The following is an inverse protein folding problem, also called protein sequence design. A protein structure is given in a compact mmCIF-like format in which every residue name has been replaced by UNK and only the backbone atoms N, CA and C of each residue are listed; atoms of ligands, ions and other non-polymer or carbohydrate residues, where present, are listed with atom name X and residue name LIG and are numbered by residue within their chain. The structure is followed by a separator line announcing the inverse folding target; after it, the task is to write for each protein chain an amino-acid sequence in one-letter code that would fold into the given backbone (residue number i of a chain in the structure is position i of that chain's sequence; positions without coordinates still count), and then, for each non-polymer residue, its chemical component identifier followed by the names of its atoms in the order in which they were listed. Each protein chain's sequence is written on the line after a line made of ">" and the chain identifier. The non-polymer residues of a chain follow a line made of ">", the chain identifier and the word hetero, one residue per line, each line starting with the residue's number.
data_IF_454748804026
#
_entry.id   IF_454748804026
#
_cell.length_a   1.000
_cell.length_b   1.000
_cell.length_c   1.000
_cell.angle_alpha   90.00
_cell.angle_beta   90.00
_cell.angle_gamma   90.00
#
_symmetry.space_group_name_H-M   'P 1'
#
loop_
_entity.id
_entity.type
_entity.pdbx_description
1 polymer ?
#
# COMPACT_ATOMS: atom_id res chain seq x y z
N UNK A 1 10.26 -2.21 0.44
CA UNK A 1 11.08 -3.21 0.24
C UNK A 1 10.20 -4.34 -0.66
N UNK A 2 8.72 -4.55 0.03
CA UNK A 2 7.69 -5.80 -0.92
C UNK A 2 8.08 -5.08 -1.84
N UNK A 3 7.55 -3.86 -2.27
CA UNK A 3 7.11 -3.39 -3.83
C UNK A 3 8.88 -3.91 -5.04
N UNK A 4 9.79 -3.39 -4.30
CA UNK A 4 11.53 -3.92 -5.20
C UNK A 4 10.72 -5.49 -5.51
N UNK A 5 10.64 -6.14 -4.12
CA UNK A 5 10.84 -7.74 -4.54
C UNK A 5 9.87 -8.05 -5.66
N UNK A 6 8.58 -7.38 -6.12
CA UNK A 6 7.50 -8.09 -6.88
C UNK A 6 7.67 -7.49 -7.95
N UNK A 7 8.62 -6.08 -8.29
CA UNK A 7 9.00 -5.37 -9.32
C UNK A 7 10.24 -6.36 -9.69
N UNK A 8 11.13 -6.74 -9.06
CA UNK A 8 12.17 -7.60 -9.71
C UNK A 8 11.36 -9.08 -9.85
N UNK A 9 10.54 -9.61 -9.49
CA UNK A 9 9.88 -10.70 -9.81
C UNK A 9 9.81 -11.10 -11.14
N UNK A 10 8.87 -9.60 -11.83
CA UNK A 10 8.27 -9.06 -13.02
C UNK A 10 9.20 -8.77 -14.18
N UNK A 11 10.69 -8.55 -13.99
CA UNK A 11 11.35 -7.84 -14.11
C UNK A 11 10.97 -7.03 -14.85
N UNK A 12 10.81 -5.72 -13.98
CA UNK A 12 10.33 -4.59 -14.57
C UNK A 12 11.88 -3.62 -14.92
N UNK A 13 11.37 -2.39 -15.83
CA UNK A 13 12.40 -1.50 -15.67
C UNK A 13 12.73 -0.82 -14.72
N UNK A 14 14.24 -0.24 -14.64
CA UNK A 14 14.48 1.19 -13.41
C UNK A 14 13.16 2.16 -13.30
N UNK A 15 12.72 2.66 -14.64
CA UNK A 15 11.61 3.88 -14.43
C UNK A 15 11.03 2.96 -13.68
N UNK A 16 9.91 2.42 -14.04
CA UNK A 16 8.81 1.81 -13.44
C UNK A 16 9.28 1.10 -11.46
N UNK A 17 10.29 0.90 -11.67
CA UNK A 17 10.40 0.35 -10.52
C UNK A 17 10.59 1.66 -9.53
N UNK A 18 11.50 2.72 -10.00
CA UNK A 18 12.13 4.01 -9.38
C UNK A 18 10.02 4.83 -8.70
N UNK A 19 9.16 4.81 -10.08
CA UNK A 19 8.32 5.10 -10.33
C UNK A 19 7.35 4.88 -8.79
N UNK A 20 7.31 3.23 -8.78
CA UNK A 20 6.87 2.96 -7.77
C UNK A 20 7.13 2.98 -6.54
N UNK A 21 8.06 3.01 -6.12
CA UNK A 21 9.32 3.01 -4.97
C UNK A 21 8.62 4.79 -4.61
N UNK A 22 9.20 5.79 -5.43
CA UNK A 22 8.52 7.05 -5.44
C UNK A 22 6.98 7.36 -4.74
N UNK A 23 6.21 6.83 -5.38
CA UNK A 23 4.52 6.79 -4.90
C UNK A 23 4.42 6.10 -3.33
N UNK A 24 5.26 5.67 -3.39
CA UNK A 24 5.02 4.69 -2.01
C UNK A 24 5.79 4.91 -1.19
N UNK A 25 6.98 6.02 -1.20
CA UNK A 25 7.19 7.24 -0.62
C UNK A 25 6.50 7.77 -0.18
N UNK A 26 5.79 8.47 -1.06
CA UNK A 26 4.81 9.70 -1.30
C UNK A 26 3.93 9.18 0.11
N UNK A 27 3.20 8.13 -0.24
CA UNK A 27 2.21 7.72 0.41
C UNK A 27 2.21 7.26 1.70
N UNK A 28 3.59 6.90 2.13
CA UNK A 28 4.03 6.87 3.87
C UNK A 28 4.50 8.20 4.10
N UNK A 29 4.59 9.44 3.74
CA UNK A 29 5.04 10.95 3.57
C UNK A 29 3.70 11.33 4.10
N UNK A 30 2.86 11.58 3.35
CA UNK A 30 1.64 12.30 3.03
C UNK A 30 0.78 11.25 4.73
N UNK A 31 0.71 9.93 5.02
CA UNK A 31 0.29 9.48 5.84
C UNK A 31 1.03 9.87 6.86
N UNK A 32 1.70 10.17 7.42
CA UNK A 32 2.60 10.43 8.77
C UNK A 32 2.01 11.83 8.92
N UNK A 33 2.30 12.81 7.73
CA UNK A 33 1.94 14.42 7.84
C UNK A 33 0.01 13.97 8.31
N UNK A 34 -0.50 13.11 7.57
CA UNK A 34 -2.18 12.85 7.89
C UNK A 34 -2.23 12.79 9.80
N UNK A 35 -1.19 11.86 10.30
CA UNK A 35 -1.35 11.33 11.56
C UNK A 35 -0.74 12.17 12.56
N UNK A 36 0.48 13.23 12.27
CA UNK A 36 0.63 14.26 12.88
C UNK A 36 0.35 15.21 13.06
N UNK A 37 -0.83 15.70 12.10
CA UNK A 37 -1.83 16.69 11.91
C UNK A 37 -2.90 17.30 12.98
N UNK A 38 -2.87 18.42 13.33
CA UNK A 38 -3.77 18.34 14.53
C UNK A 38 -4.77 19.38 14.52
N UNK A 39 -5.76 19.82 12.98
CA UNK A 39 -7.10 19.69 12.95
C UNK A 39 -7.60 18.36 11.94
N UNK A 40 -9.27 18.32 12.64
CA UNK A 40 -9.21 16.92 11.40
C UNK A 40 -9.33 17.30 10.07
N UNK A 41 -9.37 18.28 9.40
CA UNK A 41 -9.51 18.83 8.17
C UNK A 41 -8.65 18.41 7.46
N UNK A 42 -7.40 18.88 7.75
CA UNK A 42 -5.97 18.21 7.76
C UNK A 42 -5.92 17.07 7.56
N UNK A 43 -5.65 16.19 8.28
CA UNK A 43 -5.79 14.56 8.92
C UNK A 43 -6.90 14.28 7.45
N UNK A 44 -8.01 14.68 7.55
CA UNK A 44 -8.72 13.12 6.26
C UNK A 44 -8.15 14.12 5.35
N UNK A 45 -7.39 15.41 4.71
CA UNK A 45 -7.07 15.85 3.05
C UNK A 45 -5.53 14.70 3.25
N UNK A 46 -4.88 14.90 4.36
CA UNK A 46 -3.31 13.94 4.07
C UNK A 46 -3.47 12.77 3.88
N UNK A 47 -4.68 12.29 4.42
CA UNK A 47 -5.09 10.95 4.39
C UNK A 47 -5.84 10.46 2.74
N UNK A 48 -6.74 11.42 2.45
CA UNK A 48 -6.91 11.65 0.90
C UNK A 48 -5.96 11.56 0.15
N UNK A 49 -4.92 12.25 -0.02
CA UNK A 49 -3.75 12.41 -0.63
C UNK A 49 -2.93 10.12 -0.72
N UNK A 50 -2.91 10.25 0.81
CA UNK A 50 -1.94 9.39 0.72
C UNK A 50 -2.53 7.90 0.35
N UNK A 51 -4.15 8.03 0.12
CA UNK A 51 -4.76 7.22 -0.43
C UNK A 51 -4.79 6.37 -1.97
N UNK A 52 -4.82 8.23 -2.10
CA UNK A 52 -4.72 8.21 -3.47
C UNK A 52 -3.43 7.79 -4.27
N UNK A 53 -2.82 7.93 -3.79
CA UNK A 53 -1.00 7.57 -3.64
C UNK A 53 -0.83 5.83 -3.54
N UNK A 54 -1.77 5.36 -2.83
CA UNK A 54 -1.74 3.70 -2.27
C UNK A 54 -2.66 3.04 -3.93
N UNK A 55 -3.72 4.43 -4.18
CA UNK A 55 -4.25 3.35 -5.45
C UNK A 55 -3.46 3.60 -6.72
N UNK A 56 -2.85 4.38 -7.08
CA UNK A 56 -1.48 4.35 -7.92
C UNK A 56 -0.62 3.27 -7.95
N UNK A 57 0.03 2.83 -6.70
CA UNK A 57 0.61 1.26 -6.63
C UNK A 57 -0.07 0.55 -6.82
N UNK A 58 -1.33 0.09 -6.05
CA UNK A 58 -2.11 -0.81 -6.80
C UNK A 58 -2.59 -0.81 -8.03
N UNK A 59 -2.59 0.21 -8.77
CA UNK A 59 -2.85 -0.12 -10.28
C UNK A 59 -1.71 -0.75 -11.01
N UNK A 60 -0.29 -0.20 -11.03
CA UNK A 60 0.73 -0.40 -11.67
C UNK A 60 0.84 -1.73 -11.17
N UNK A 61 0.24 -2.03 -9.89
CA UNK A 61 0.64 -4.01 -9.94
C UNK A 61 -0.17 -5.02 -10.18
N UNK A 62 -1.01 -4.44 -10.66
CA UNK A 62 -2.52 -5.07 -11.17
C UNK A 62 -2.42 -5.01 -12.36
N UNK A 63 -1.92 -4.16 -12.87
CA UNK A 63 -1.86 -4.19 -14.65
C UNK A 63 -0.69 -4.25 -15.30
N UNK A 64 0.39 -3.12 -14.86
CA UNK A 64 2.01 -3.38 -15.88
C UNK A 64 2.68 -3.97 -15.28
N UNK A 65 2.88 -4.61 -13.85
CA UNK A 65 4.17 -5.75 -13.20
C UNK A 65 3.28 -6.80 -13.50
N UNK A 66 1.94 -7.29 -13.32
CA UNK A 66 1.22 -8.40 -13.89
C UNK A 66 1.38 -8.62 -15.22
N UNK A 67 1.02 -7.97 -16.15
CA UNK A 67 1.29 -7.76 -17.80
C UNK A 67 2.96 -8.37 -17.86
N UNK A 68 3.68 -7.92 -17.28
CA UNK A 68 5.37 -8.11 -17.25
C UNK A 68 5.20 -9.54 -17.00
N UNK A 69 5.16 -9.57 -15.96
CA UNK A 69 5.19 -11.23 -15.30
C UNK A 69 4.84 -12.38 -16.28
N UNK A 70 3.14 -11.70 -16.69
CA UNK A 70 2.77 -12.61 -17.25
C UNK A 70 3.34 -13.29 -18.81
N UNK A 71 4.41 -12.83 -19.46
CA UNK A 71 5.45 -13.07 -20.33
C UNK A 71 6.49 -14.24 -19.56
N UNK A 72 6.85 -13.90 -18.29
CA UNK A 72 7.30 -14.72 -18.14
C UNK A 72 7.12 -16.40 -18.01
N UNK A 73 7.90 -17.03 -17.15
CA UNK A 73 7.68 -18.53 -17.21
C UNK A 73 6.46 -18.64 -16.09
N UNK A 74 5.49 -19.58 -16.35
CA UNK A 74 4.32 -20.37 -15.23
C UNK A 74 4.50 -20.22 -13.52
N UNK A 75 5.50 -20.43 -13.16
CA UNK A 75 5.76 -20.88 -11.46
C UNK A 75 6.27 -19.10 -11.62
N UNK A 76 6.63 -18.15 -11.83
CA UNK A 76 6.59 -16.71 -11.66
C UNK A 76 5.55 -16.17 -11.77
N UNK A 77 4.99 -16.51 -12.52
CA UNK A 77 3.29 -15.96 -13.10
C UNK A 77 2.34 -16.21 -11.52
N UNK A 78 2.19 -17.07 -11.11
CA UNK A 78 1.96 -18.13 -9.97
C UNK A 78 1.93 -16.82 -8.90
N UNK A 79 3.37 -17.44 -8.42
CA UNK A 79 3.91 -16.94 -7.45
C UNK A 79 3.69 -14.99 -7.48
N UNK A 80 3.95 -14.45 -8.48
CA UNK A 80 3.48 -12.98 -8.37
C UNK A 80 1.82 -12.71 -8.56
N UNK A 81 1.21 -13.63 -9.00
CA UNK A 81 -0.35 -13.49 -8.54
C UNK A 81 -0.64 -13.72 -7.46
N UNK A 82 -0.29 -14.69 -6.52
CA UNK A 82 -0.07 -14.58 -5.53
C UNK A 82 0.09 -13.88 -4.47
N UNK A 83 1.18 -12.58 -4.43
CA UNK A 83 1.76 -12.15 -4.07
C UNK A 83 0.84 -10.67 -4.08
N UNK A 84 1.07 -10.25 -5.23
CA UNK A 84 -0.07 -9.09 -5.86
C UNK A 84 -1.12 -9.35 -4.67
N UNK A 85 -1.77 -10.60 -4.94
CA UNK A 85 -3.13 -10.79 -4.43
C UNK A 85 -3.16 -10.71 -2.83
N UNK A 86 -1.97 -11.17 -1.95
CA UNK A 86 -1.97 -11.07 -0.36
C UNK A 86 -1.85 -8.97 -0.85
N UNK A 87 -0.78 -8.57 -1.32
CA UNK A 87 -0.32 -7.22 -1.05
C UNK A 87 -1.31 -6.16 -1.28
N UNK A 88 -2.19 -6.45 -2.14
CA UNK A 88 -3.81 -5.61 -2.97
C UNK A 88 -4.43 -5.72 -1.45
N UNK A 89 -4.93 -6.69 -0.79
CA UNK A 89 -5.89 -7.78 0.26
C UNK A 89 -5.39 -6.52 1.26
N UNK A 90 -4.32 -6.84 1.52
CA UNK A 90 -3.71 -6.63 2.89
C UNK A 90 -3.41 -5.07 3.27
N UNK A 91 -3.29 -4.63 2.00
CA UNK A 91 -2.58 -3.41 2.15
C UNK A 91 -3.62 -2.20 1.99
N UNK A 92 -5.04 -2.49 1.15
CA UNK A 92 -5.88 -1.94 1.69
C UNK A 92 -6.82 -1.87 3.15
N UNK A 93 -6.59 -2.87 3.76
CA UNK A 93 -6.99 -2.80 4.97
C UNK A 93 -6.11 -1.39 6.03
N UNK A 94 -5.43 -1.26 5.26
CA UNK A 94 -4.32 -0.30 6.17
C UNK A 94 -5.39 1.09 5.89
N UNK A 95 -5.63 1.86 5.10
CA UNK A 95 -6.05 3.01 4.88
C UNK A 95 -7.85 3.27 5.70
N UNK A 96 -8.38 1.74 5.61
CA UNK A 96 -9.49 1.62 6.08
C UNK A 96 -9.43 1.64 7.53
N UNK A 97 -8.31 0.84 7.82
CA UNK A 97 -8.37 1.26 10.09
C UNK A 97 -7.90 2.22 10.29
N UNK A 98 -6.96 3.01 9.33
CA UNK A 98 -6.88 4.48 10.19
C UNK A 98 -7.57 5.48 10.20
N UNK A 99 -8.50 5.40 9.04
CA UNK A 99 -9.78 6.03 8.66
C UNK A 99 -10.64 5.50 9.74
N UNK A 100 -10.72 4.85 10.45
CA UNK A 100 -12.17 4.31 11.25
C UNK A 100 -11.42 4.57 12.93
N UNK A 101 -10.14 4.82 12.89
CA UNK A 101 -9.31 4.30 14.44
C UNK A 101 -9.23 5.32 14.64
N UNK A 102 -8.00 5.84 15.63
CA UNK A 102 -7.98 7.04 16.62
C UNK A 102 -7.37 8.32 15.99
N UNK A 103 -6.81 7.92 14.67
CA UNK A 103 -6.47 9.07 13.94
C UNK A 103 -7.47 9.43 13.24
N UNK A 104 -8.53 8.85 12.66
CA UNK A 104 -9.31 9.32 11.93
C UNK A 104 -10.90 9.75 12.82
N UNK A 105 -12.03 8.85 12.46
CA UNK A 105 -13.35 8.86 13.20
C UNK A 105 -12.94 8.53 14.43
N UNK A 106 -12.34 7.73 15.21
CA UNK A 106 -12.16 7.22 16.50
C UNK A 106 -12.80 6.31 17.24
N UNK A 107 -13.58 5.24 15.77
CA UNK A 107 -14.60 4.85 16.25
C UNK A 107 -13.95 3.51 16.87
N UNK A 108 -12.76 3.23 16.35
CA UNK A 108 -12.55 2.22 17.03
C UNK A 108 -10.99 2.36 18.05
N UNK A 109 -10.96 1.84 19.06
CA UNK A 109 -10.01 2.45 20.40
C UNK A 109 -8.55 1.98 19.74
N UNK A 110 -7.62 2.67 20.35
CA UNK A 110 -6.41 2.42 20.09
C UNK A 110 -5.78 1.11 20.18
N UNK A 111 -6.45 0.35 21.42
CA UNK A 111 -5.91 -1.02 21.94
C UNK A 111 -6.37 -1.84 20.79
N UNK A 112 -7.77 -1.92 20.41
CA UNK A 112 -7.97 -2.64 19.00
C UNK A 112 -7.42 -2.26 17.29
N UNK A 113 -6.88 -1.23 17.57
CA UNK A 113 -6.62 -0.21 16.22
C UNK A 113 -5.21 -1.07 16.49
N UNK A 114 -4.42 -0.92 17.67
CA UNK A 114 -2.76 -1.95 17.94
C UNK A 114 -2.93 -3.29 17.51
N UNK A 115 -4.13 -3.64 17.97
CA UNK A 115 -4.00 -5.25 17.63
C UNK A 115 -4.38 -5.18 16.30
N UNK A 116 -5.05 -4.82 15.25
CA UNK A 116 -5.50 -5.16 13.81
C UNK A 116 -4.13 -4.09 13.16
N UNK A 117 -3.61 -3.62 13.00
CA UNK A 117 -2.00 -3.40 12.64
C UNK A 117 -1.08 -4.39 13.07
N UNK A 118 -1.00 -4.80 14.05
CA UNK A 118 0.06 -6.24 14.42
C UNK A 118 -0.20 -7.03 13.51
N UNK A 119 -1.35 -7.53 13.33
CA UNK A 119 -1.77 -8.68 13.03
C UNK A 119 -1.81 -8.53 11.03
N UNK A 120 -1.93 -6.98 10.54
CA UNK A 120 -1.07 -7.06 9.58
C UNK A 120 -0.09 -6.97 8.82
N UNK A 121 0.66 -6.18 9.79
CA UNK A 121 2.20 -6.44 9.95
C UNK A 121 3.25 -7.68 9.69
N UNK A 122 1.87 -8.86 10.17
CA UNK A 122 3.07 -10.06 10.76
C UNK A 122 2.43 -11.35 9.22
N UNK A 123 1.28 -10.37 8.42
CA UNK A 123 0.78 -11.78 7.73
C UNK A 123 1.24 -11.61 6.15
#
# INVERSE_FOLDING_TARGET
>A
LLLLDLALLAKVDRVTIGTLIGVDALMIVTGLIGALSKTPLARYTWWLFSTIAFLFVLYYLLTSLRSAAAELSEEVQTTFNTLTALVAILWTAYPILWIVGTEGAGVVGLGVETLAFMVLDVT
#
